data_IF_060599131416
#
_entry.id   IF_060599131416
#
_cell.length_a   1.000
_cell.length_b   1.000
_cell.length_c   1.000
_cell.angle_alpha   90.00
_cell.angle_beta   90.00
_cell.angle_gamma   90.00
#
_symmetry.space_group_name_H-M   'P 1'
#
loop_
_entity.id
_entity.type
_entity.pdbx_description
1 polymer ?
#
# COMPACT_ATOMS: atom_id res chain seq x y z
N UNK A 1 59.07 -18.05 25.61
CA UNK A 1 59.73 -17.29 24.99
C UNK A 1 58.71 -17.21 23.66
N UNK A 2 57.79 -16.85 23.30
CA UNK A 2 56.75 -17.19 22.50
C UNK A 2 56.47 -15.34 21.76
N UNK A 3 57.24 -15.41 20.75
CA UNK A 3 57.13 -13.37 20.01
C UNK A 3 55.55 -13.88 19.49
N UNK A 4 54.84 -12.64 18.97
CA UNK A 4 53.74 -12.18 18.48
C UNK A 4 53.88 -12.64 16.83
N UNK A 5 52.35 -13.27 16.72
CA UNK A 5 52.08 -13.41 14.80
C UNK A 5 51.68 -11.49 14.48
N UNK A 6 52.35 -11.49 13.58
CA UNK A 6 51.82 -10.03 12.90
C UNK A 6 50.16 -10.03 12.69
N UNK A 7 49.73 -8.64 13.05
CA UNK A 7 48.45 -8.19 12.79
C UNK A 7 47.95 -8.44 11.40
N UNK A 8 47.52 -9.39 10.56
CA UNK A 8 46.46 -8.84 9.29
C UNK A 8 45.52 -8.15 9.47
N UNK A 9 46.04 -7.10 9.51
CA UNK A 9 44.75 -5.91 9.33
C UNK A 9 43.86 -5.94 8.13
N UNK A 10 43.10 -6.84 7.78
CA UNK A 10 42.48 -6.95 6.71
C UNK A 10 40.73 -6.02 7.63
N UNK A 11 41.40 -4.40 6.60
CA UNK A 11 40.40 -3.16 6.76
C UNK A 11 39.22 -3.84 6.17
N UNK A 12 38.22 -4.06 7.16
CA UNK A 12 37.35 -4.37 6.79
C UNK A 12 36.27 -3.03 6.10
N UNK A 13 36.37 -2.49 4.97
CA UNK A 13 35.77 -1.09 4.74
C UNK A 13 34.79 -1.61 4.86
N UNK A 14 33.61 -0.74 6.10
CA UNK A 14 32.41 -0.58 6.05
C UNK A 14 31.64 0.29 4.78
N UNK A 15 31.33 -0.73 4.21
CA UNK A 15 30.13 -0.86 3.38
C UNK A 15 28.56 0.35 4.03
N UNK A 16 29.45 1.72 4.48
CA UNK A 16 27.73 2.56 4.30
C UNK A 16 27.14 3.13 3.23
N UNK A 17 26.92 1.68 2.75
CA UNK A 17 25.83 1.58 1.30
C UNK A 17 24.63 1.28 1.95
N UNK A 18 23.78 2.13 2.35
CA UNK A 18 22.46 1.96 2.41
C UNK A 18 21.20 0.51 2.01
N UNK A 19 21.27 -0.41 3.62
CA UNK A 19 20.58 -1.37 3.57
C UNK A 19 18.98 -1.32 2.92
N UNK A 20 18.52 -1.18 1.58
CA UNK A 20 17.21 -1.11 1.45
C UNK A 20 16.63 -2.62 1.38
N UNK A 21 16.02 -3.03 2.33
CA UNK A 21 15.19 -4.20 2.70
C UNK A 21 13.99 -3.88 1.88
N UNK A 22 14.08 -3.98 0.71
CA UNK A 22 12.99 -3.67 -0.13
C UNK A 22 11.53 -4.56 0.23
N UNK A 23 10.82 -3.87 0.80
CA UNK A 23 9.77 -4.55 1.09
C UNK A 23 8.74 -4.98 0.07
N UNK A 24 7.59 -5.58 0.05
CA UNK A 24 6.92 -5.77 -1.51
C UNK A 24 6.02 -4.43 -1.17
N UNK A 25 5.74 -3.14 -2.29
CA UNK A 25 5.10 -2.61 -2.13
C UNK A 25 4.12 -3.16 -2.86
N UNK A 26 2.63 -2.14 -2.58
CA UNK A 26 1.60 -2.85 -3.46
C UNK A 26 1.06 -1.78 -4.17
N UNK A 27 2.19 -0.33 -4.61
CA UNK A 27 2.20 0.27 -4.95
C UNK A 27 2.56 1.71 -5.35
N UNK A 28 2.86 2.80 -6.06
CA UNK A 28 3.82 3.37 -6.35
C UNK A 28 3.36 4.65 -5.05
N UNK A 29 1.72 4.59 -4.55
CA UNK A 29 1.47 5.56 -3.48
C UNK A 29 2.20 5.24 -1.84
N UNK A 30 2.40 3.51 -1.87
CA UNK A 30 2.70 2.94 -0.54
C UNK A 30 4.10 3.39 -0.48
N UNK A 31 5.31 3.37 -1.68
CA UNK A 31 6.46 3.28 -1.72
C UNK A 31 6.48 4.64 -1.51
N UNK A 32 5.93 5.77 -1.92
CA UNK A 32 5.78 7.50 -1.48
C UNK A 32 5.64 7.55 -0.57
N UNK A 33 4.72 6.68 0.45
CA UNK A 33 4.14 7.34 1.86
C UNK A 33 5.34 6.66 2.88
N UNK A 34 6.15 5.47 2.42
CA UNK A 34 7.57 4.79 2.79
C UNK A 34 8.57 5.95 2.86
N UNK A 35 8.81 6.47 2.07
CA UNK A 35 9.94 7.62 1.61
C UNK A 35 9.55 8.79 2.13
N UNK A 36 8.42 8.93 2.51
CA UNK A 36 7.68 10.66 3.11
C UNK A 36 7.99 10.12 4.50
N UNK A 37 7.91 8.74 4.95
CA UNK A 37 7.58 8.34 6.55
C UNK A 37 9.43 8.39 6.79
N UNK A 38 10.60 7.92 5.99
CA UNK A 38 11.60 7.86 6.56
C UNK A 38 12.27 8.75 6.81
N UNK A 39 11.76 10.02 5.62
CA UNK A 39 12.43 11.34 5.63
C UNK A 39 11.82 12.17 6.98
N UNK A 40 10.77 11.77 8.17
CA UNK A 40 10.36 12.23 9.06
C UNK A 40 10.12 13.37 8.97
N UNK A 41 8.80 14.14 8.59
CA UNK A 41 7.71 14.46 9.27
C UNK A 41 8.34 16.16 8.76
N UNK A 42 9.60 16.66 8.00
CA UNK A 42 9.36 17.77 6.75
C UNK A 42 8.38 17.35 5.91
N UNK A 43 7.04 17.43 6.15
CA UNK A 43 6.10 17.84 5.03
C UNK A 43 6.61 19.27 4.41
N UNK A 44 7.42 19.87 4.34
CA UNK A 44 7.73 21.20 3.89
C UNK A 44 8.17 20.47 2.34
N UNK A 45 8.38 22.00 1.81
CA UNK A 45 8.59 21.55 0.31
C UNK A 45 9.73 21.04 0.14
N UNK A 46 10.73 20.94 0.68
CA UNK A 46 12.17 20.86 1.35
C UNK A 46 12.69 19.12 0.92
N UNK A 47 11.03 18.77 1.55
CA UNK A 47 10.81 16.98 1.45
C UNK A 47 10.76 16.53 -0.15
N UNK A 48 9.50 17.04 -1.04
CA UNK A 48 9.30 16.78 -1.97
C UNK A 48 10.67 16.35 -3.16
N UNK A 49 11.44 17.29 -3.68
CA UNK A 49 12.39 17.41 -4.24
C UNK A 49 13.30 15.49 -3.91
N UNK A 50 13.55 15.26 -2.41
CA UNK A 50 14.30 14.19 -2.33
C UNK A 50 13.53 12.88 -2.37
N UNK A 51 12.36 13.13 -1.61
CA UNK A 51 11.27 11.86 -2.16
C UNK A 51 11.43 11.80 -3.86
N UNK A 52 10.98 12.52 -4.41
CA UNK A 52 11.07 12.64 -5.83
C UNK A 52 12.17 12.06 -6.82
N UNK A 53 13.89 12.22 -6.07
CA UNK A 53 14.69 11.89 -6.53
C UNK A 53 14.71 10.22 -5.77
N UNK A 54 14.23 9.73 -4.72
CA UNK A 54 14.26 8.40 -4.59
C UNK A 54 13.18 7.38 -5.35
N UNK A 55 12.21 8.11 -4.88
CA UNK A 55 11.31 7.38 -6.11
C UNK A 55 11.76 7.23 -7.40
N UNK A 56 12.09 8.01 -8.20
CA UNK A 56 12.59 7.99 -10.04
C UNK A 56 14.06 6.36 -9.59
N UNK A 57 14.83 6.81 -8.36
CA UNK A 57 16.04 6.07 -8.25
C UNK A 57 15.51 4.46 -7.78
N UNK A 58 14.46 4.56 -7.19
CA UNK A 58 13.70 3.11 -6.43
C UNK A 58 13.11 2.55 -8.44
N UNK A 59 12.55 3.70 -9.36
CA UNK A 59 11.45 2.92 -10.32
C UNK A 59 12.35 2.86 -11.31
N UNK A 60 14.08 3.39 -11.71
CA UNK A 60 15.06 3.16 -12.49
C UNK A 60 15.50 1.73 -11.84
N UNK A 61 15.73 1.37 -10.43
CA UNK A 61 16.23 -0.16 -10.03
C UNK A 61 15.14 -1.30 -10.11
N UNK A 62 13.64 -0.60 -10.35
CA UNK A 62 12.48 -1.65 -10.68
C UNK A 62 12.42 -2.13 -11.79
N UNK A 63 12.64 -1.21 -12.89
CA UNK A 63 12.14 -1.34 -14.43
C UNK A 63 12.94 -2.55 -15.40
N UNK A 64 13.39 -3.41 -14.35
CA UNK A 64 14.15 -4.71 -15.58
C UNK A 64 13.41 -6.05 -14.71
N UNK A 65 12.67 -5.50 -13.60
CA UNK A 65 11.85 -7.17 -13.11
C UNK A 65 10.59 -6.73 -12.79
N UNK A 66 9.87 -5.97 -12.86
CA UNK A 66 8.53 -5.62 -12.39
C UNK A 66 7.48 -5.91 -13.48
N UNK A 67 6.50 -6.39 -13.40
CA UNK A 67 5.10 -6.63 -14.69
C UNK A 67 4.56 -5.40 -15.26
N UNK A 68 4.54 -5.53 -16.68
CA UNK A 68 3.97 -3.66 -17.32
C UNK A 68 3.39 -3.24 -16.56
N UNK A 69 1.80 -3.79 -16.03
CA UNK A 69 0.76 -3.24 -15.65
C UNK A 69 1.15 -2.37 -14.30
N UNK A 70 2.20 -2.55 -13.30
CA UNK A 70 2.37 -1.95 -12.55
C UNK A 70 3.82 -1.17 -12.63
N UNK A 71 4.66 -1.26 -13.76
CA UNK A 71 5.57 -0.58 -14.20
C UNK A 71 4.42 0.82 -14.89
N UNK A 72 3.34 0.95 -15.34
CA UNK A 72 3.13 1.76 -16.02
C UNK A 72 1.87 2.65 -14.78
N UNK A 73 1.58 2.51 -13.55
CA UNK A 73 1.70 2.75 -12.85
C UNK A 73 2.73 3.71 -12.17
N UNK A 74 3.80 3.22 -11.84
CA UNK A 74 5.39 4.03 -11.13
C UNK A 74 5.54 4.99 -12.04
N UNK A 75 5.07 4.67 -13.47
CA UNK A 75 5.70 5.86 -14.56
C UNK A 75 4.68 7.13 -14.73
N UNK A 76 3.84 6.48 -14.32
CA UNK A 76 2.58 7.90 -14.85
C UNK A 76 3.13 8.81 -13.15
N UNK A 77 3.31 8.26 -12.06
CA UNK A 77 3.81 8.81 -10.99
C UNK A 77 4.99 9.56 -11.33
N UNK A 78 5.95 9.24 -11.64
CA UNK A 78 7.35 9.35 -11.92
C UNK A 78 7.20 10.78 -12.72
N UNK A 79 6.04 10.53 -13.74
CA UNK A 79 5.97 11.38 -14.91
C UNK A 79 5.58 12.88 -13.82
N UNK A 80 4.67 12.52 -13.25
CA UNK A 80 3.88 13.55 -12.28
C UNK A 80 5.25 14.58 -11.50
N UNK A 81 5.65 13.63 -10.63
CA UNK A 81 6.83 14.14 -9.57
C UNK A 81 7.77 14.73 -10.35
N UNK A 82 8.47 14.68 -11.48
CA UNK A 82 9.38 15.01 -12.59
C UNK A 82 8.86 16.69 -13.04
N UNK A 83 7.63 16.83 -13.10
CA UNK A 83 6.89 17.89 -14.02
C UNK A 83 6.76 19.07 -12.63
N UNK A 84 6.43 18.47 -11.27
CA UNK A 84 6.25 19.07 -9.98
C UNK A 84 7.76 19.57 -9.54
N UNK A 85 8.75 18.65 -10.09
CA UNK A 85 10.05 19.52 -9.59
C UNK A 85 10.98 20.25 -10.66
N UNK A 86 10.72 20.00 -11.98
CA UNK A 86 11.18 21.37 -13.08
C UNK A 86 10.25 22.51 -12.67
N UNK A 87 9.09 22.69 -12.65
CA UNK A 87 7.93 23.96 -12.78
C UNK A 87 8.97 24.80 -11.10
N UNK A 88 9.28 23.56 -10.25
CA UNK A 88 9.96 24.36 -9.43
C UNK A 88 11.48 25.22 -9.35
N UNK A 89 11.85 24.20 -10.18
CA UNK A 89 13.26 25.19 -10.27
C UNK A 89 13.74 25.98 -11.08
N UNK A 90 12.94 25.95 -12.18
CA UNK A 90 12.55 27.35 -13.39
C UNK A 90 12.29 28.28 -12.18
N UNK A 91 13.05 30.14 -12.37
CA UNK A 91 12.97 31.01 -11.59
C UNK A 91 11.75 31.09 -12.06
N UNK A 92 10.55 31.57 -10.40
CA UNK A 92 9.78 31.76 -10.63
C UNK A 92 9.24 33.11 -10.67
N UNK A 93 9.06 33.39 -11.86
CA UNK A 93 8.17 34.62 -12.18
C UNK A 93 7.28 34.72 -11.25
N UNK A 94 6.25 35.97 -11.27
CA UNK A 94 5.32 35.86 -10.43
C UNK A 94 4.11 34.72 -11.21
N UNK A 95 3.15 33.96 -10.46
CA UNK A 95 2.57 33.30 -10.78
C UNK A 95 1.17 33.96 -11.81
N UNK A 96 1.95 34.15 -13.09
CA UNK A 96 1.24 34.81 -14.20
C UNK A 96 0.09 34.13 -15.47
N UNK A 97 0.47 32.88 -15.31
CA UNK A 97 0.26 31.94 -16.36
C UNK A 97 -0.47 30.95 -15.67
N UNK A 98 -1.58 30.42 -16.77
CA UNK A 98 -2.77 29.23 -16.55
C UNK A 98 -1.89 27.99 -15.56
N UNK A 99 -0.90 27.54 -16.94
CA UNK A 99 -0.27 26.30 -16.97
C UNK A 99 0.37 26.27 -15.41
N UNK A 100 0.92 27.67 -14.74
CA UNK A 100 1.35 27.18 -13.67
C UNK A 100 0.42 26.69 -12.66
N UNK A 101 -0.74 27.99 -12.58
CA UNK A 101 -1.44 26.91 -11.44
C UNK A 101 -2.04 25.40 -11.72
N UNK A 102 -1.92 25.19 -12.86
CA UNK A 102 -2.73 23.83 -13.17
C UNK A 102 -1.43 22.60 -12.83
N UNK A 103 -0.11 23.54 -12.26
CA UNK A 103 0.57 22.31 -11.92
C UNK A 103 0.50 22.21 -10.53
N UNK A 104 0.19 23.56 -9.43
CA UNK A 104 -0.33 23.74 -8.32
C UNK A 104 -1.61 22.98 -8.02
N UNK A 105 -2.36 22.46 -9.08
CA UNK A 105 -3.70 21.91 -8.56
C UNK A 105 -3.11 20.23 -8.96
N UNK A 106 -2.29 19.83 -9.74
CA UNK A 106 -2.08 18.65 -9.99
C UNK A 106 -1.14 18.06 -8.77
N UNK A 107 -0.37 19.01 -7.89
CA UNK A 107 0.23 18.85 -6.66
C UNK A 107 -0.13 18.49 -5.75
N UNK A 108 -1.51 19.55 -5.61
CA UNK A 108 -2.37 19.46 -4.45
C UNK A 108 -3.41 18.34 -4.33
N UNK A 109 -3.89 17.83 -5.67
CA UNK A 109 -4.33 16.48 -6.05
C UNK A 109 -3.62 15.18 -5.41
N UNK A 110 -2.18 15.17 -5.86
CA UNK A 110 -1.15 13.80 -5.57
C UNK A 110 -0.85 14.10 -3.99
N UNK A 111 -1.43 15.13 -3.01
CA UNK A 111 -1.07 15.24 -1.59
C UNK A 111 -2.53 14.78 -1.68
N UNK A 112 -3.93 15.15 -1.91
CA UNK A 112 -4.83 14.80 -1.47
C UNK A 112 -5.32 13.26 -1.78
N UNK A 113 -4.74 12.61 -2.91
CA UNK A 113 -4.48 10.80 -3.08
C UNK A 113 -3.78 10.47 -2.20
N UNK A 114 -2.55 10.76 -1.59
CA UNK A 114 -1.54 10.47 -1.04
C UNK A 114 -2.00 10.16 0.70
N UNK A 115 -2.76 11.22 0.83
CA UNK A 115 -3.71 11.43 2.43
C UNK A 115 -4.50 10.40 2.39
N UNK A 116 -5.31 9.81 1.19
CA UNK A 116 -6.66 9.12 0.94
C UNK A 116 -6.11 7.88 1.36
N UNK A 117 -5.01 7.48 0.48
CA UNK A 117 -4.65 5.66 -0.03
C UNK A 117 -4.22 6.11 1.55
N UNK A 118 -3.33 6.46 1.95
CA UNK A 118 -3.33 6.55 4.02
C UNK A 118 -4.03 6.39 4.80
N UNK A 119 -5.21 6.74 4.90
CA UNK A 119 -6.64 6.45 5.48
C UNK A 119 -7.19 5.21 5.23
N UNK A 120 -7.29 4.75 3.68
CA UNK A 120 -7.59 3.90 3.75
C UNK A 120 -6.58 2.30 3.87
N UNK A 121 -5.36 2.83 4.31
CA UNK A 121 -4.39 2.11 4.71
C UNK A 121 -4.58 1.57 5.78
N UNK A 122 -5.08 2.47 7.04
CA UNK A 122 -5.12 2.49 8.34
C UNK A 122 -6.75 1.72 8.74
N UNK A 123 -7.36 1.73 7.76
CA UNK A 123 -8.45 1.20 7.61
C UNK A 123 -8.59 -0.34 7.39
N UNK A 124 -8.20 -0.14 6.37
CA UNK A 124 -7.70 -2.32 5.89
C UNK A 124 -6.80 -2.60 7.19
N UNK A 125 -5.79 -1.88 7.92
CA UNK A 125 -4.94 -2.21 8.84
C UNK A 125 -6.20 -2.94 10.08
N UNK A 126 -7.03 -2.03 10.21
CA UNK A 126 -7.97 -2.23 11.39
C UNK A 126 -8.89 -3.38 10.70
N UNK A 127 -9.36 -3.51 9.75
CA UNK A 127 -10.33 -4.58 9.55
C UNK A 127 -9.71 -5.83 9.53
N UNK A 128 -8.11 -6.24 9.13
CA UNK A 128 -7.19 -7.12 9.52
C UNK A 128 -7.14 -7.58 10.91
N UNK A 129 -7.12 -6.41 11.75
CA UNK A 129 -7.33 -7.00 13.58
C UNK A 129 -8.58 -7.12 13.82
N UNK A 130 -9.55 -6.92 13.12
CA UNK A 130 -11.13 -7.46 13.17
C UNK A 130 -11.48 -8.74 13.10
N UNK A 131 -10.90 -9.16 11.47
CA UNK A 131 -11.09 -10.30 10.90
C UNK A 131 -10.22 -11.50 12.15
N UNK A 132 -8.67 -11.04 12.40
CA UNK A 132 -8.57 -12.21 13.23
C UNK A 132 -8.52 -12.45 14.59
N UNK A 133 -9.89 -11.23 15.33
CA UNK A 133 -10.40 -11.23 16.27
C UNK A 133 -11.76 -13.13 15.89
N UNK A 134 -12.17 -12.19 14.94
CA UNK A 134 -13.43 -12.94 13.96
C UNK A 134 -13.10 -14.39 14.50
N UNK A 135 -12.23 -14.93 13.25
CA UNK A 135 -11.63 -15.87 13.36
C UNK A 135 -11.69 -16.77 14.39
N UNK A 136 -11.23 -15.89 15.98
CA UNK A 136 -11.18 -16.82 16.90
C UNK A 136 -12.90 -17.81 17.84
N UNK A 137 -14.04 -17.04 16.63
CA UNK A 137 -15.40 -17.16 16.97
C UNK A 137 -15.93 -18.07 15.91
N UNK A 138 -16.14 -19.54 16.97
CA UNK A 138 -17.09 -20.41 16.32
C UNK A 138 -18.49 -19.95 16.55
N UNK A 139 -19.26 -20.57 15.71
CA UNK A 139 -20.64 -20.67 15.72
C UNK A 139 -20.99 -21.76 16.48
N UNK A 140 -22.09 -21.92 17.06
CA UNK A 140 -22.80 -23.03 17.91
C UNK A 140 -24.16 -23.23 17.44
N UNK A 141 -23.76 -24.46 16.26
CA UNK A 141 -25.33 -24.93 15.58
C UNK A 141 -26.17 -25.78 17.12
N UNK A 142 -26.87 -25.16 17.24
CA UNK A 142 -27.73 -25.47 17.92
C UNK A 142 -29.02 -25.59 18.15
N UNK A 143 -29.57 -26.32 18.29
CA UNK A 143 -31.21 -25.99 18.15
C UNK A 143 -31.96 -24.84 18.58
N UNK A 144 -33.18 -24.16 18.00
CA UNK A 144 -33.68 -23.03 18.96
C UNK A 144 -33.74 -23.55 20.17
N UNK A 145 -34.23 -22.77 20.73
CA UNK A 145 -34.67 -22.68 22.43
C UNK A 145 -35.90 -22.95 22.51
N UNK A 146 -36.86 -23.66 23.40
CA UNK A 146 -37.85 -24.00 23.66
C UNK A 146 -38.71 -22.77 23.98
N UNK A 147 -38.16 -21.91 24.55
CA UNK A 147 -39.07 -20.79 24.51
C UNK A 147 -39.40 -19.84 23.60
N UNK A 148 -38.74 -20.12 22.08
CA UNK A 148 -38.25 -19.42 21.04
C UNK A 148 -39.09 -20.33 19.50
N UNK A 149 -39.80 -21.39 19.94
CA UNK A 149 -40.24 -22.43 19.28
C UNK A 149 -41.47 -21.82 18.44
N UNK A 150 -42.29 -21.02 18.87
CA UNK A 150 -43.57 -19.73 18.42
C UNK A 150 -42.85 -19.12 17.57
N UNK A 151 -41.69 -18.90 17.15
CA UNK A 151 -40.96 -17.66 16.50
C UNK A 151 -40.81 -18.33 15.31
N UNK A 152 -40.29 -19.71 14.84
CA UNK A 152 -39.89 -20.06 13.71
C UNK A 152 -41.64 -19.79 12.56
N UNK A 153 -40.80 -18.81 11.35
CA UNK A 153 -41.59 -19.00 10.31
C UNK A 153 -41.97 -19.88 9.82
N UNK A 154 -43.88 -19.76 9.50
CA UNK A 154 -44.54 -21.33 8.82
C UNK A 154 -43.14 -21.60 7.39
N UNK A 155 -42.94 -22.70 7.52
CA UNK A 155 -41.83 -23.59 6.66
C UNK A 155 -42.75 -23.99 5.15
N UNK A 156 -42.12 -22.64 4.55
CA UNK A 156 -42.83 -22.77 3.05
C UNK A 156 -41.32 -23.56 2.33
N UNK A 157 -41.79 -24.81 2.17
CA UNK A 157 -41.06 -25.55 1.28
C UNK A 157 -41.54 -25.76 0.22
N UNK A 158 -40.82 -24.50 -0.70
CA UNK A 158 -40.96 -23.64 -2.09
C UNK A 158 -40.81 -24.96 -3.09
N UNK A 159 -40.35 -26.27 -2.70
CA UNK A 159 -40.16 -27.20 -4.00
C UNK A 159 -41.27 -28.55 -3.34
N UNK A 160 -41.40 -29.03 -4.60
CA UNK A 160 -42.35 -29.90 -4.50
C UNK A 160 -41.74 -31.13 -4.51
N UNK A 161 -42.22 -32.36 -4.17
CA UNK A 161 -41.34 -34.10 -3.52
C UNK A 161 -40.73 -34.43 -4.46
N UNK A 162 -41.38 -34.12 -6.05
CA UNK A 162 -40.09 -34.56 -6.91
C UNK A 162 -38.87 -33.79 -7.16
N UNK A 163 -38.78 -32.50 -7.13
CA UNK A 163 -37.57 -31.41 -7.16
C UNK A 163 -37.00 -31.50 -5.68
N UNK A 164 -37.67 -31.65 -4.29
CA UNK A 164 -37.10 -32.17 -3.34
C UNK A 164 -35.84 -33.49 -3.26
N UNK A 165 -36.49 -34.70 -4.61
CA UNK A 165 -35.59 -35.99 -4.60
C UNK A 165 -34.37 -35.42 -5.68
N UNK A 166 -34.59 -35.08 -6.60
CA UNK A 166 -33.56 -34.13 -6.75
C UNK A 166 -32.24 -33.38 -6.62
N UNK A 167 -32.85 -32.80 -5.62
CA UNK A 167 -31.84 -32.07 -5.11
C UNK A 167 -30.75 -32.93 -4.07
N UNK A 168 -31.98 -33.84 -3.45
CA UNK A 168 -31.43 -34.70 -2.52
C UNK A 168 -30.30 -35.97 -3.17
N UNK A 169 -30.41 -36.19 -4.57
CA UNK A 169 -30.16 -37.00 -5.27
C UNK A 169 -28.72 -36.38 -6.07
N UNK A 170 -28.49 -35.01 -5.87
CA UNK A 170 -27.25 -34.33 -6.40
C UNK A 170 -26.01 -33.90 -5.07
N UNK A 171 -27.09 -33.77 -3.74
CA UNK A 171 -26.04 -33.64 -2.92
C UNK A 171 -25.18 -34.98 -1.97
N UNK A 172 -25.39 -36.10 -2.94
CA UNK A 172 -24.35 -37.23 -2.08
C UNK A 172 -24.03 -37.74 -3.65
#
# INVERSE_FOLDING_TARGET
MTGPAPNDESESTEARGFHVRLQNFEGPFDLLLSLISQHKLDVTEVALHQVTDDFIAYTKALGAQLDLDRTTAFLVVAATLLDLKAARLLPAGDVEDADDLALLDARDLLFARLLQYRAFKQVAELFGEMEAAALRRYPRSVSLEPRYEGLLPEVMIGVGADEFAQIAAAAF
#
